data_IF_605840171245
#
_entry.id   IF_605840171245
#
_cell.length_a   1.000
_cell.length_b   1.000
_cell.length_c   1.000
_cell.angle_alpha   90.00
_cell.angle_beta   90.00
_cell.angle_gamma   90.00
#
_symmetry.space_group_name_H-M   'P 1'
#
loop_
_entity.id
_entity.type
_entity.pdbx_description
1 polymer ?
#
# COMPACT_ATOMS: atom_id res chain seq x y z
N UNK A 1 4.02 13.79 -29.02
CA UNK A 1 4.70 14.72 -27.60
C UNK A 1 3.86 15.12 -26.50
N UNK A 2 3.19 14.61 -25.73
CA UNK A 2 2.38 14.81 -24.77
C UNK A 2 3.58 15.67 -23.77
N UNK A 3 2.60 17.04 -24.16
CA UNK A 3 3.34 18.02 -23.48
C UNK A 3 3.61 18.16 -22.04
N UNK A 4 4.19 18.20 -21.52
CA UNK A 4 4.71 18.37 -19.96
C UNK A 4 3.30 19.13 -19.03
N UNK A 5 2.95 20.04 -19.82
CA UNK A 5 1.81 21.06 -19.33
C UNK A 5 0.37 19.96 -18.94
N UNK A 6 -0.11 19.34 -20.08
CA UNK A 6 -1.16 18.55 -19.77
C UNK A 6 -1.11 17.65 -19.12
N UNK A 7 0.47 16.81 -18.88
CA UNK A 7 0.78 16.00 -17.30
C UNK A 7 0.22 16.31 -16.06
N UNK A 8 0.90 17.98 -16.05
CA UNK A 8 1.08 18.54 -14.74
C UNK A 8 -0.26 18.42 -14.28
N UNK A 9 -1.36 19.16 -15.20
CA UNK A 9 -3.00 19.23 -15.36
C UNK A 9 -3.58 17.87 -14.98
N UNK A 10 -2.79 16.72 -15.58
CA UNK A 10 -3.63 15.85 -15.27
C UNK A 10 -3.33 15.38 -13.73
N UNK A 11 -2.20 15.46 -13.05
CA UNK A 11 -1.87 15.12 -12.18
C UNK A 11 -2.87 16.13 -11.16
N UNK A 12 -2.79 17.41 -11.11
CA UNK A 12 -3.58 18.08 -10.14
C UNK A 12 -5.21 17.85 -10.46
N UNK A 13 -6.08 17.49 -11.76
CA UNK A 13 -7.06 16.60 -11.57
C UNK A 13 -7.30 15.20 -10.40
N UNK A 14 -6.01 14.29 -10.34
CA UNK A 14 -6.20 13.16 -10.05
C UNK A 14 -6.19 13.56 -8.13
N UNK A 15 -4.97 14.63 -8.03
CA UNK A 15 -5.33 14.81 -6.51
C UNK A 15 -6.30 15.54 -6.33
N UNK A 16 -6.81 16.30 -6.82
CA UNK A 16 -8.41 16.76 -5.96
C UNK A 16 -9.42 15.84 -6.25
N UNK A 17 -9.60 14.66 -7.18
CA UNK A 17 -10.75 13.95 -7.18
C UNK A 17 -10.25 12.79 -5.95
N UNK A 18 -8.59 12.48 -5.47
CA UNK A 18 -8.63 11.63 -4.27
C UNK A 18 -8.84 12.81 -2.36
N UNK A 19 -8.25 13.82 -2.97
CA UNK A 19 -8.80 14.77 -1.64
C UNK A 19 -10.14 15.02 -1.61
N UNK A 20 -10.93 14.99 -2.43
CA UNK A 20 -12.36 15.76 -2.46
C UNK A 20 -13.01 13.96 -2.25
N UNK A 21 -12.65 12.73 -2.96
CA UNK A 21 -13.01 11.23 -2.21
C UNK A 21 -13.14 11.39 -1.07
N UNK A 22 -12.00 11.28 0.13
CA UNK A 22 -11.26 11.10 0.86
C UNK A 22 -12.02 12.11 2.04
N UNK A 23 -12.86 13.06 1.92
CA UNK A 23 -13.57 14.39 2.45
C UNK A 23 -15.02 13.64 2.35
N UNK A 24 -15.01 13.10 1.12
CA UNK A 24 -16.56 12.73 1.02
C UNK A 24 -16.69 11.37 2.00
N UNK A 25 -15.68 10.64 2.24
CA UNK A 25 -15.90 9.10 2.84
C UNK A 25 -16.02 9.46 4.28
N UNK A 26 -15.49 10.19 4.97
CA UNK A 26 -15.46 10.98 5.93
C UNK A 26 -16.35 11.13 6.87
N UNK A 27 -17.78 11.42 5.71
CA UNK A 27 -19.02 12.19 6.35
C UNK A 27 -20.54 10.68 5.82
N UNK A 28 -19.92 10.10 4.49
CA UNK A 28 -20.86 8.83 4.21
C UNK A 28 -20.07 7.59 3.88
N UNK A 29 -21.12 6.94 3.93
CA UNK A 29 -20.42 5.52 3.31
C UNK A 29 -20.33 5.80 1.81
N UNK A 30 -18.87 4.96 1.44
CA UNK A 30 -18.14 5.12 0.00
C UNK A 30 -18.95 4.17 -1.38
N UNK A 31 -19.96 3.13 -0.91
CA UNK A 31 -20.57 2.37 -2.08
C UNK A 31 -21.41 4.17 -2.77
N UNK A 32 -22.26 4.67 -1.47
CA UNK A 32 -23.13 6.16 -1.86
C UNK A 32 -22.61 7.09 -2.44
N UNK A 33 -21.50 7.15 -2.81
CA UNK A 33 -20.77 8.08 -3.44
C UNK A 33 -21.37 8.24 -5.15
N UNK A 34 -21.52 8.99 -5.70
CA UNK A 34 -21.98 8.99 -7.52
C UNK A 34 -20.72 10.19 -7.98
N UNK A 35 -20.15 9.29 -8.99
CA UNK A 35 -19.09 10.42 -9.76
C UNK A 35 -19.70 11.57 -9.74
N UNK A 36 -21.30 12.04 -9.76
CA UNK A 36 -21.69 13.74 -10.09
C UNK A 36 -21.60 14.56 -8.76
N UNK A 37 -21.34 13.70 -7.92
CA UNK A 37 -21.21 14.22 -6.25
C UNK A 37 -19.28 14.49 -6.37
N UNK A 38 -18.94 13.30 -6.75
CA UNK A 38 -17.49 13.22 -6.55
C UNK A 38 -16.85 14.52 -7.51
N UNK A 39 -17.44 14.82 -8.64
CA UNK A 39 -16.55 15.35 -9.48
C UNK A 39 -17.35 17.64 -8.97
N UNK A 40 -18.30 16.95 -8.85
CA UNK A 40 -18.51 18.78 -8.26
C UNK A 40 -17.80 18.74 -6.76
N UNK A 41 -17.47 18.10 -6.24
CA UNK A 41 -16.69 18.58 -4.61
C UNK A 41 -15.25 18.58 -5.09
N UNK A 42 -14.69 18.09 -6.25
CA UNK A 42 -13.07 18.23 -6.66
C UNK A 42 -13.50 19.18 -7.53
N UNK A 43 -14.21 19.83 -8.29
CA UNK A 43 -14.36 20.72 -8.84
C UNK A 43 -13.36 20.54 -10.41
N UNK A 44 -13.82 20.01 -10.45
CA UNK A 44 -13.59 19.05 -12.06
C UNK A 44 -14.62 18.03 -12.94
N UNK A 45 -14.70 18.41 -14.38
CA UNK A 45 -15.65 17.92 -14.99
C UNK A 45 -15.87 16.37 -15.06
N UNK A 46 -16.92 15.65 -15.37
CA UNK A 46 -17.06 14.33 -15.51
C UNK A 46 -16.55 13.72 -16.37
N UNK A 47 -15.72 14.24 -17.94
CA UNK A 47 -15.32 14.19 -18.48
C UNK A 47 -13.49 13.91 -18.19
N UNK A 48 -13.00 14.56 -17.18
CA UNK A 48 -12.09 14.46 -16.48
C UNK A 48 -11.42 13.68 -15.75
N UNK A 49 -12.48 12.73 -14.51
CA UNK A 49 -12.58 11.55 -14.26
C UNK A 49 -12.46 10.80 -15.23
N UNK A 50 -13.42 10.58 -16.06
CA UNK A 50 -13.53 8.96 -17.51
C UNK A 50 -12.26 9.30 -18.24
N UNK A 51 -11.46 9.99 -17.79
CA UNK A 51 -10.34 10.73 -18.47
C UNK A 51 -9.24 9.48 -17.91
N UNK A 52 -9.63 9.69 -16.61
CA UNK A 52 -8.48 8.60 -15.28
C UNK A 52 -8.97 7.67 -15.08
N UNK A 53 -10.28 7.15 -14.80
CA UNK A 53 -10.53 6.28 -13.58
C UNK A 53 -11.70 5.70 -14.47
N UNK A 54 -12.40 4.51 -14.44
CA UNK A 54 -13.64 3.49 -14.58
C UNK A 54 -14.23 3.86 -13.19
N UNK A 55 -14.01 3.17 -12.21
CA UNK A 55 -14.53 3.68 -10.97
C UNK A 55 -14.31 4.79 -9.79
N UNK A 56 -14.75 4.88 -9.08
CA UNK A 56 -14.78 5.68 -7.81
C UNK A 56 -13.18 4.71 -7.02
N UNK A 57 -13.43 3.51 -6.90
CA UNK A 57 -12.52 2.89 -6.71
C UNK A 57 -10.64 2.81 -7.24
N UNK A 58 -11.21 3.14 -8.49
CA UNK A 58 -9.92 3.24 -8.99
C UNK A 58 -8.57 4.30 -8.80
N UNK A 59 -9.49 5.28 -8.11
CA UNK A 59 -8.79 6.45 -7.50
C UNK A 59 -8.08 6.06 -6.08
N UNK A 60 -8.71 5.14 -5.03
CA UNK A 60 -7.83 4.58 -4.10
C UNK A 60 -7.35 3.68 -4.30
N UNK A 61 -7.22 2.93 -5.42
CA UNK A 61 -6.21 1.79 -5.35
C UNK A 61 -4.88 2.66 -5.97
N UNK A 62 -5.13 3.69 -7.31
CA UNK A 62 -3.40 4.06 -7.77
C UNK A 62 -3.35 4.72 -6.62
N UNK A 63 -4.05 5.26 -5.15
CA UNK A 63 -3.10 5.89 -4.68
C UNK A 63 -2.64 5.33 -3.51
N UNK A 64 -3.06 3.61 -3.16
CA UNK A 64 -2.27 3.04 -2.46
C UNK A 64 -1.17 2.10 -3.44
N UNK A 65 -1.07 2.33 -4.41
CA UNK A 65 -0.04 1.75 -5.33
C UNK A 65 1.22 2.74 -5.13
N UNK A 66 0.71 4.10 -5.18
CA UNK A 66 1.35 5.18 -5.19
C UNK A 66 2.19 5.01 -4.12
N UNK A 67 1.59 4.52 -2.44
CA UNK A 67 2.46 4.61 -1.46
C UNK A 67 3.10 3.02 -1.73
N UNK A 68 2.88 2.21 -1.91
CA UNK A 68 3.70 1.28 -2.19
C UNK A 68 4.51 1.10 -2.59
N UNK A 69 4.82 2.10 -3.91
CA UNK A 69 5.80 2.59 -4.94
C UNK A 69 6.69 3.24 -4.23
N UNK A 70 6.20 4.48 -3.56
CA UNK A 70 7.66 5.01 -2.67
C UNK A 70 8.33 4.56 -2.05
N UNK A 71 7.71 3.46 -1.10
CA UNK A 71 8.39 2.18 -0.16
C UNK A 71 9.51 1.68 -0.84
N UNK A 72 8.91 1.60 -2.38
CA UNK A 72 9.53 0.40 -3.03
C UNK A 72 10.77 1.17 -3.72
N UNK A 73 11.18 2.52 -3.89
CA UNK A 73 11.86 3.42 -4.13
C UNK A 73 12.70 3.52 -2.95
N UNK A 74 12.21 3.66 -1.33
CA UNK A 74 13.20 3.71 -0.20
C UNK A 74 14.04 2.83 0.06
N UNK A 75 13.92 1.49 -0.78
CA UNK A 75 14.21 0.04 -0.61
C UNK A 75 15.36 0.11 -1.81
N UNK A 76 15.33 1.02 -2.95
CA UNK A 76 16.50 1.06 -4.23
C UNK A 76 17.93 0.85 -3.61
N UNK A 77 18.85 0.41 -4.21
CA UNK A 77 19.95 0.95 -3.51
C UNK A 77 20.80 0.24 -3.12
N UNK A 78 20.38 -0.66 -1.94
CA UNK A 78 20.99 -0.84 -1.51
C UNK A 78 20.98 -2.52 -0.57
N UNK A 79 21.79 -3.47 -0.39
CA UNK A 79 21.49 -4.66 0.60
C UNK A 79 21.00 -4.57 1.84
N UNK A 80 19.81 -4.21 1.82
CA UNK A 80 19.30 -3.69 3.62
C UNK A 80 18.99 -4.77 4.11
N UNK A 81 18.71 -4.96 5.38
CA UNK A 81 18.59 -5.45 6.15
C UNK A 81 17.66 -5.89 7.21
N UNK A 82 16.90 -7.13 7.01
CA UNK A 82 15.19 -6.81 7.26
C UNK A 82 14.70 -6.02 8.53
N UNK A 83 15.44 -5.97 9.04
CA UNK A 83 15.16 -5.17 10.37
C UNK A 83 15.09 -3.50 9.60
N UNK A 84 16.24 -3.24 9.42
CA UNK A 84 16.17 -1.58 8.35
C UNK A 84 15.11 -1.35 7.43
N UNK A 85 14.86 -2.53 6.56
CA UNK A 85 13.54 -2.54 5.75
C UNK A 85 12.12 -2.42 6.04
N UNK A 86 12.20 -3.04 7.59
CA UNK A 86 11.03 -2.99 8.38
C UNK A 86 11.26 -2.07 9.35
N UNK A 87 11.70 -1.05 9.56
CA UNK A 87 11.83 0.15 10.22
C UNK A 87 11.75 0.97 9.38
N UNK A 88 11.90 1.01 7.73
CA UNK A 88 11.63 2.08 6.91
C UNK A 88 10.41 1.99 6.24
N UNK A 89 9.17 0.93 6.80
CA UNK A 89 8.10 0.53 6.45
C UNK A 89 7.50 1.09 7.51
N UNK A 90 7.41 0.68 8.70
CA UNK A 90 6.77 1.67 8.99
C UNK A 90 7.08 2.93 9.79
N UNK A 91 7.82 3.69 9.42
CA UNK A 91 8.27 5.19 9.20
C UNK A 91 7.87 5.80 7.93
N UNK A 92 7.59 5.13 7.22
CA UNK A 92 6.88 5.51 6.04
C UNK A 92 5.23 5.04 5.63
N UNK A 93 5.09 4.14 6.13
CA UNK A 93 3.56 3.97 6.71
C UNK A 93 2.54 4.99 7.31
N UNK A 94 3.55 5.09 9.10
CA UNK A 94 2.83 6.07 9.84
C UNK A 94 2.25 7.65 8.90
N UNK A 95 3.14 7.91 8.11
CA UNK A 95 2.65 8.95 7.02
C UNK A 95 1.04 8.75 6.79
N UNK A 96 0.89 7.85 6.67
CA UNK A 96 -0.38 7.69 5.74
C UNK A 96 -1.79 6.66 6.32
N UNK A 97 -1.71 6.81 8.12
CA UNK A 97 -2.23 6.53 9.55
C UNK A 97 -3.55 6.86 9.23
N UNK A 98 -4.05 8.47 8.62
CA UNK A 98 -5.64 8.45 8.65
C UNK A 98 -5.62 7.97 7.18
N UNK A 99 -5.21 8.24 6.38
CA UNK A 99 -5.67 7.53 4.89
C UNK A 99 -6.01 5.79 5.68
N UNK A 100 -5.17 5.00 6.00
CA UNK A 100 -5.63 3.70 6.59
C UNK A 100 -6.35 3.72 7.35
N UNK A 101 -7.04 4.24 8.11
CA UNK A 101 -8.20 4.34 8.82
C UNK A 101 -9.18 4.67 8.51
N UNK A 102 -9.24 5.50 7.35
CA UNK A 102 -10.70 6.00 6.64
C UNK A 102 -10.95 4.66 6.07
N UNK A 103 -10.02 4.48 5.33
CA UNK A 103 -9.88 2.78 4.46
C UNK A 103 -10.49 1.55 4.97
N UNK A 104 -10.07 1.75 6.14
CA UNK A 104 -10.69 0.42 7.79
C UNK A 104 -12.23 0.71 7.71
N UNK A 105 -12.13 2.18 8.39
CA UNK A 105 -13.47 2.74 8.56
C UNK A 105 -14.55 2.62 7.87
N UNK A 106 -14.15 2.54 6.40
CA UNK A 106 -15.13 2.31 5.20
C UNK A 106 -15.14 0.43 4.90
N UNK A 107 -14.76 -0.47 5.58
CA UNK A 107 -14.47 -1.77 5.01
C UNK A 107 -13.70 -1.60 4.07
N UNK A 108 -13.00 -1.14 3.65
CA UNK A 108 -12.00 -0.95 1.93
C UNK A 108 -10.58 -1.41 2.73
N UNK A 109 -10.33 -2.29 3.24
CA UNK A 109 -8.87 -2.81 4.28
C UNK A 109 -8.20 -3.59 3.16
N UNK A 110 -9.21 -3.99 2.52
CA UNK A 110 -9.08 -5.58 1.23
C UNK A 110 -7.90 -4.61 0.05
N UNK A 111 -8.46 -3.36 -0.12
CA UNK A 111 -7.85 -2.93 -1.36
C UNK A 111 -6.24 -3.05 -1.20
N UNK A 112 -5.97 -2.30 0.35
CA UNK A 112 -4.52 -2.01 0.92
C UNK A 112 -4.23 -3.48 0.70
N UNK A 113 -4.92 -4.13 1.34
CA UNK A 113 -4.17 -6.07 1.35
C UNK A 113 -3.74 -6.47 -0.12
N UNK A 114 -4.90 -6.43 -1.05
CA UNK A 114 -4.82 -6.81 -2.06
C UNK A 114 -3.36 -6.17 -2.91
N UNK A 115 -3.28 -4.74 -3.01
CA UNK A 115 -1.85 -4.02 -3.51
C UNK A 115 -0.59 -4.67 -2.65
N UNK A 116 -0.51 -4.95 -1.70
CA UNK A 116 0.42 -5.43 -0.84
C UNK A 116 0.89 -6.53 -1.40
N UNK A 117 0.27 -7.51 -1.94
CA UNK A 117 0.70 -8.61 -2.65
C UNK A 117 1.47 -8.70 -3.86
N UNK A 118 0.35 -7.52 -4.47
CA UNK A 118 1.35 -7.41 -5.74
C UNK A 118 2.43 -6.76 -5.36
N UNK A 119 2.50 -5.63 -4.74
CA UNK A 119 4.10 -5.23 -4.37
C UNK A 119 4.89 -6.30 -4.08
N UNK A 120 4.52 -7.60 -3.04
CA UNK A 120 5.45 -8.39 -2.82
C UNK A 120 5.99 -9.22 -3.92
N UNK A 121 4.84 -9.38 -4.79
CA UNK A 121 5.55 -10.08 -6.07
C UNK A 121 6.53 -9.50 -6.94
N UNK A 122 6.14 -7.90 -7.20
CA UNK A 122 6.74 -7.26 -8.34
C UNK A 122 8.59 -7.23 -7.16
N UNK A 123 8.27 -7.33 -5.48
CA UNK A 123 9.48 -6.93 -5.12
C UNK A 123 10.36 -8.42 -5.08
N UNK A 124 9.56 -9.28 -4.70
CA UNK A 124 10.43 -10.92 -4.04
C UNK A 124 10.98 -10.81 -5.50
N UNK A 125 10.59 -10.28 -6.32
CA UNK A 125 11.69 -10.73 -7.57
C UNK A 125 12.84 -10.50 -8.02
N UNK A 126 12.69 -9.53 -7.37
CA UNK A 126 14.28 -8.31 -6.70
C UNK A 126 14.92 -9.09 -5.67
N UNK A 127 14.18 -9.74 -4.64
CA UNK A 127 14.95 -10.02 -3.23
C UNK A 127 14.60 -11.89 -3.01
N UNK A 128 13.73 -12.44 -3.02
CA UNK A 128 13.54 -13.69 -3.11
C UNK A 128 14.19 -14.36 -4.00
N UNK A 129 14.51 -14.14 -5.06
CA UNK A 129 15.18 -15.25 -6.52
C UNK A 129 16.54 -15.78 -5.27
N UNK A 130 17.10 -15.43 -4.29
CA UNK A 130 18.20 -16.09 -3.71
C UNK A 130 17.72 -17.18 -3.05
N UNK A 131 16.45 -17.30 -2.84
CA UNK A 131 16.21 -18.84 -1.70
C UNK A 131 15.88 -19.92 -2.41
N UNK A 132 16.71 -21.22 -1.83
CA UNK A 132 16.58 -22.06 -2.83
C UNK A 132 14.91 -22.74 -2.19
N UNK A 133 14.14 -23.19 -2.83
CA UNK A 133 12.96 -23.83 -2.59
C UNK A 133 11.71 -23.94 -3.50
N UNK A 134 11.07 -24.77 -3.38
CA UNK A 134 9.90 -25.25 -4.05
C UNK A 134 8.98 -23.91 -5.00
N UNK A 135 8.26 -23.68 -5.83
CA UNK A 135 7.50 -22.71 -5.99
C UNK A 135 6.04 -22.17 -5.38
N UNK A 136 5.45 -23.95 -5.31
CA UNK A 136 4.56 -23.79 -3.97
C UNK A 136 4.92 -23.22 -2.38
N UNK A 137 6.01 -23.54 -2.09
CA UNK A 137 6.52 -23.09 -0.67
C UNK A 137 6.61 -21.78 -1.08
N UNK A 138 7.56 -21.17 -1.91
CA UNK A 138 7.48 -19.53 -1.77
C UNK A 138 5.98 -18.51 -1.92
N UNK A 139 5.18 -19.40 -2.80
CA UNK A 139 3.73 -18.60 -2.81
C UNK A 139 3.13 -18.87 -1.48
N UNK A 140 3.01 -19.89 -0.82
CA UNK A 140 2.01 -19.75 0.66
C UNK A 140 3.11 -19.08 1.73
N UNK A 141 4.80 -18.80 1.48
CA UNK A 141 5.30 -18.22 2.24
C UNK A 141 5.03 -16.97 1.98
N UNK A 142 5.16 -16.23 0.99
CA UNK A 142 4.53 -14.95 0.55
C UNK A 142 3.51 -14.64 1.11
N UNK A 143 2.10 -15.56 0.84
CA UNK A 143 0.92 -15.10 1.33
C UNK A 143 1.18 -14.74 2.88
N UNK A 144 1.68 -15.50 3.34
CA UNK A 144 1.92 -15.93 5.03
C UNK A 144 2.78 -14.41 5.62
N UNK A 145 3.30 -13.90 4.78
CA UNK A 145 3.94 -12.71 5.42
C UNK A 145 3.84 -11.53 5.29
N UNK A 146 2.75 -11.66 3.40
CA UNK A 146 1.95 -10.15 3.49
C UNK A 146 1.19 -10.20 4.45
N UNK A 147 0.45 -11.39 4.86
CA UNK A 147 -0.78 -11.39 6.12
C UNK A 147 -0.42 -11.09 7.37
N UNK A 148 0.63 -11.34 7.63
CA UNK A 148 1.40 -10.97 8.80
C UNK A 148 1.87 -9.29 9.23
N UNK A 149 2.43 -9.01 7.95
CA UNK A 149 3.25 -7.69 7.90
C UNK A 149 1.49 -6.78 7.56
N UNK A 150 0.93 -7.20 6.96
CA UNK A 150 -0.61 -6.52 6.63
C UNK A 150 -1.63 -6.08 8.26
N UNK A 151 -1.48 -7.03 8.34
CA UNK A 151 -2.20 -7.21 9.87
C UNK A 151 -2.00 -6.69 11.00
N UNK A 152 -0.37 -6.68 11.39
CA UNK A 152 0.47 -5.73 12.19
C UNK A 152 0.29 -4.07 12.19
N UNK A 153 0.22 -4.12 10.47
CA UNK A 153 0.42 -2.91 10.21
C UNK A 153 -1.59 -2.18 10.73
N UNK A 154 -2.53 -2.42 10.42
CA UNK A 154 -3.19 -2.84 10.33
C UNK A 154 -4.05 -2.16 12.00
N UNK A 155 -3.74 -2.99 12.87
CA UNK A 155 -3.47 -3.07 14.29
C UNK A 155 -3.07 -1.75 14.69
N UNK A 156 -1.75 -1.33 14.51
CA UNK A 156 -1.06 -0.33 15.19
C UNK A 156 -1.47 0.78 14.39
N UNK A 157 -2.16 0.57 13.37
CA UNK A 157 -2.47 1.92 12.66
C UNK A 157 -4.12 2.36 13.75
N UNK A 158 -4.78 1.05 13.95
CA UNK A 158 -5.93 1.19 14.60
C UNK A 158 -5.83 1.50 16.12
N UNK A 159 -5.05 1.49 16.40
CA UNK A 159 -4.47 1.58 17.72
C UNK A 159 -3.54 2.90 18.44
N UNK A 160 -3.65 3.83 16.64
CA UNK A 160 -2.84 4.97 17.19
C UNK A 160 -1.50 5.25 17.04
N UNK A 161 -1.14 4.31 16.51
CA UNK A 161 0.43 4.06 16.27
C UNK A 161 1.08 4.47 17.23
N UNK A 162 1.20 4.09 18.51
CA UNK A 162 2.06 4.64 19.87
C UNK A 162 3.32 3.90 20.01
N UNK A 163 3.44 2.85 19.41
CA UNK A 163 5.22 2.27 19.84
C UNK A 163 5.35 3.04 18.40
N UNK A 164 7.00 3.10 18.49
CA UNK A 164 7.99 3.89 17.50
C UNK A 164 8.25 2.59 16.67
N UNK A 165 8.57 3.42 15.11
CA UNK A 165 8.88 2.63 14.34
C UNK A 165 9.74 1.27 14.31
N UNK A 166 10.83 1.92 15.27
CA UNK A 166 12.16 0.56 15.53
C UNK A 166 11.27 -0.87 16.14
N UNK A 167 10.95 -0.25 17.18
CA UNK A 167 10.01 -1.12 18.29
C UNK A 167 8.96 -2.01 17.53
N UNK A 168 8.32 -1.81 16.67
CA UNK A 168 7.75 -2.20 15.27
C UNK A 168 8.38 -3.19 14.29
N UNK A 169 8.98 -2.93 14.31
CA UNK A 169 10.11 -3.14 12.85
C UNK A 169 11.01 -4.29 13.71
N UNK A 170 11.67 -4.43 15.18
CA UNK A 170 11.97 -5.33 16.09
C UNK A 170 11.34 -6.78 16.19
N UNK A 171 9.78 -5.94 16.58
CA UNK A 171 8.76 -7.32 16.80
C UNK A 171 8.45 -7.70 15.78
N UNK A 172 8.84 -7.73 14.15
CA UNK A 172 8.11 -8.45 13.37
C UNK A 172 9.75 -9.10 12.80
N UNK A 173 10.63 -8.28 12.53
CA UNK A 173 11.95 -8.63 11.71
C UNK A 173 12.70 -10.14 12.46
N UNK A 174 12.06 -10.43 13.41
CA UNK A 174 12.68 -11.73 14.11
C UNK A 174 11.87 -13.20 13.25
N UNK A 175 10.20 -12.94 13.63
CA UNK A 175 9.57 -13.15 12.86
C UNK A 175 10.30 -13.69 11.12
N UNK A 176 10.17 -12.59 10.56
CA UNK A 176 10.34 -12.87 8.56
C UNK A 176 12.04 -13.58 8.81
N UNK A 177 12.58 -13.27 10.01
CA UNK A 177 13.97 -13.70 9.45
C UNK A 177 13.97 -15.30 10.14
N UNK A 178 13.25 -15.87 10.74
CA UNK A 178 13.24 -17.13 11.34
C UNK A 178 12.33 -17.88 10.52
N UNK A 179 11.23 -17.49 9.87
CA UNK A 179 10.51 -17.61 8.60
C UNK A 179 11.66 -17.97 7.36
N UNK A 180 12.14 -17.11 7.05
CA UNK A 180 13.22 -17.37 5.57
C UNK A 180 14.13 -18.70 6.22
N UNK A 181 14.25 -18.66 7.18
CA UNK A 181 15.73 -19.59 7.87
C UNK A 181 15.00 -21.11 7.40
N UNK A 182 13.53 -21.16 8.54
CA UNK A 182 13.11 -22.15 8.16
C UNK A 182 12.50 -22.74 6.29
N UNK A 183 12.68 -21.90 5.51
CA UNK A 183 12.56 -22.35 4.31
C UNK A 183 13.52 -22.66 3.48
N UNK A 184 14.90 -22.27 3.85
CA UNK A 184 15.97 -22.34 3.60
C UNK A 184 16.60 -24.20 4.25
N UNK A 185 15.95 -23.94 5.24
CA UNK A 185 16.23 -25.35 6.27
C UNK A 185 15.20 -27.15 5.61
N UNK A 186 14.18 -26.20 4.77
CA UNK A 186 12.94 -27.40 4.50
C UNK A 186 13.34 -27.88 2.75
N UNK A 187 14.81 -27.58 2.31
CA UNK A 187 15.35 -27.75 1.17
C UNK A 187 15.98 -29.50 1.40
N UNK A 188 14.89 -30.31 2.15
CA UNK A 188 14.97 -31.94 1.82
C UNK A 188 14.31 -32.47 0.50
#
# INVERSE_FOLDING_TARGET
MTNKYNQEQNQLVKECLFEALIQIMKRKNFYSISITELTQKAGVSRMAFYRNYSIIEDILIESIDNIYNDYGNLLRHNSIEINKMMQLYFQHFRKHQTLINTLLSANLGHLFFSQLIKFMEIFSTEIMCSIECSAEYKLYSSEFLAGGIYQVLMTWCKNGMIENDEEMAILISNSISLHIQTLKDLRM
#
